data_IF_472938984316
#
_entry.id   IF_472938984316
#
_cell.length_a   1.000
_cell.length_b   1.000
_cell.length_c   1.000
_cell.angle_alpha   90.00
_cell.angle_beta   90.00
_cell.angle_gamma   90.00
#
_symmetry.space_group_name_H-M   'P 1'
#
loop_
_entity.id
_entity.type
_entity.pdbx_description
1 polymer ?
#
# COMPACT_ATOMS: atom_id res chain seq x y z
N UNK A 1 -17.97 76.87 49.77
CA UNK A 1 -17.03 76.61 49.33
C UNK A 1 -16.59 77.23 47.98
N UNK A 2 -15.81 78.14 48.01
CA UNK A 2 -15.90 78.79 46.12
C UNK A 2 -14.84 77.86 45.52
N UNK A 3 -15.01 77.29 44.74
CA UNK A 3 -14.28 76.18 44.01
C UNK A 3 -13.15 77.30 42.76
N UNK A 4 -12.25 77.91 43.13
CA UNK A 4 -11.72 78.41 41.79
C UNK A 4 -11.52 78.04 40.69
N UNK A 5 -11.89 79.03 39.08
CA UNK A 5 -11.98 78.99 38.21
C UNK A 5 -10.46 77.79 37.70
N UNK A 6 -9.30 77.88 38.54
CA UNK A 6 -8.21 77.41 37.72
C UNK A 6 -8.46 76.04 38.70
N UNK A 7 -9.35 75.57 39.75
CA UNK A 7 -9.15 74.38 40.37
C UNK A 7 -10.03 73.72 39.65
N UNK A 8 -11.26 74.06 38.97
CA UNK A 8 -12.11 73.14 38.18
C UNK A 8 -11.45 72.91 36.68
N UNK A 9 -10.41 73.84 36.07
CA UNK A 9 -9.47 73.60 34.78
C UNK A 9 -8.88 72.13 35.12
N UNK A 10 -8.38 72.13 36.42
CA UNK A 10 -6.78 70.48 36.72
C UNK A 10 -8.09 69.51 37.08
N UNK A 11 -9.15 69.63 37.85
CA UNK A 11 -10.25 68.95 37.70
C UNK A 11 -10.85 68.01 36.49
N UNK A 12 -10.91 68.84 35.24
CA UNK A 12 -11.23 68.50 34.13
C UNK A 12 -10.54 67.84 33.15
N UNK A 13 -9.21 68.26 33.49
CA UNK A 13 -7.98 67.45 32.83
C UNK A 13 -7.61 66.21 33.19
N UNK A 14 -7.71 66.05 34.79
CA UNK A 14 -7.47 64.58 34.98
C UNK A 14 -8.77 63.80 34.90
N UNK A 15 -10.11 64.30 34.82
CA UNK A 15 -11.18 63.43 34.28
C UNK A 15 -11.14 62.90 32.83
N UNK A 16 -10.49 63.44 31.91
CA UNK A 16 -9.96 63.54 30.78
C UNK A 16 -8.97 62.35 30.27
N UNK A 17 -8.33 61.78 31.37
CA UNK A 17 -7.25 60.61 31.42
C UNK A 17 -7.52 59.42 31.27
N UNK A 18 -8.68 58.65 30.94
CA UNK A 18 -9.40 57.77 31.50
C UNK A 18 -9.09 56.39 30.48
N UNK A 19 -8.94 56.26 29.64
CA UNK A 19 -8.70 55.50 28.51
C UNK A 19 -7.28 55.42 27.36
N UNK A 20 -6.24 55.40 28.11
CA UNK A 20 -4.85 54.93 27.48
C UNK A 20 -4.16 54.10 27.93
N UNK A 21 -5.17 52.76 28.57
CA UNK A 21 -3.77 51.77 29.15
C UNK A 21 -4.60 50.91 27.69
N UNK A 22 -3.18 51.40 27.10
CA UNK A 22 -2.91 50.07 25.86
C UNK A 22 -2.34 49.07 26.87
N UNK A 23 -2.87 47.71 27.67
CA UNK A 23 -2.55 46.69 28.07
C UNK A 23 -2.50 45.28 27.16
N UNK A 24 -2.27 45.57 25.79
CA UNK A 24 -2.60 44.41 24.75
C UNK A 24 -1.41 43.42 24.81
N UNK A 25 -1.42 42.79 25.97
CA UNK A 25 -0.31 41.71 26.16
C UNK A 25 -1.14 40.39 25.14
N UNK A 26 -0.92 40.59 24.07
CA UNK A 26 -1.50 39.09 23.76
C UNK A 26 -0.42 37.97 24.20
N UNK A 27 -0.85 37.17 25.41
CA UNK A 27 -0.61 36.25 25.80
C UNK A 27 -0.83 35.02 25.06
N UNK A 28 -0.62 34.76 23.83
CA UNK A 28 -0.65 33.56 23.11
C UNK A 28 0.50 33.04 23.07
N UNK A 29 1.25 32.34 23.79
CA UNK A 29 1.88 31.28 23.80
C UNK A 29 1.80 30.58 22.14
N UNK A 30 2.35 29.76 21.18
CA UNK A 30 2.03 29.27 20.07
C UNK A 30 2.94 28.29 19.95
N UNK A 31 2.36 27.04 20.85
CA UNK A 31 3.10 26.08 20.90
C UNK A 31 3.16 24.94 19.45
N UNK A 32 4.13 24.65 18.87
CA UNK A 32 4.34 23.98 17.75
C UNK A 32 4.12 22.45 18.02
N UNK A 33 3.01 21.79 17.95
CA UNK A 33 2.49 20.49 17.69
C UNK A 33 3.30 19.78 16.43
N UNK A 34 3.85 19.21 16.86
CA UNK A 34 5.26 18.30 15.33
C UNK A 34 4.29 16.98 15.73
N UNK A 35 3.15 16.71 14.50
CA UNK A 35 2.48 15.22 14.62
C UNK A 35 3.67 14.15 13.59
N UNK A 36 4.03 13.26 13.76
CA UNK A 36 4.59 12.80 13.17
C UNK A 36 3.91 11.61 12.79
N UNK A 37 4.33 11.14 11.57
CA UNK A 37 3.44 9.23 11.59
C UNK A 37 4.76 8.53 10.98
N UNK A 38 5.19 7.55 11.11
CA UNK A 38 5.70 6.65 10.60
C UNK A 38 5.54 5.69 9.31
N UNK A 39 6.37 6.01 8.67
CA UNK A 39 5.97 5.06 7.64
C UNK A 39 6.05 4.00 7.39
N UNK A 40 4.48 2.22 7.39
CA UNK A 40 4.78 1.04 7.54
C UNK A 40 4.22 0.11 6.50
N UNK A 41 4.73 -0.05 6.28
CA UNK A 41 3.92 -1.58 4.93
C UNK A 41 3.69 -2.62 5.46
N UNK A 42 2.52 -3.43 5.41
CA UNK A 42 2.12 -4.77 5.72
C UNK A 42 1.51 -4.91 4.32
N UNK A 43 1.46 -6.44 4.26
CA UNK A 43 1.04 -7.55 2.74
C UNK A 43 1.00 -8.84 3.75
N UNK A 44 -0.25 -9.00 3.38
CA UNK A 44 -1.23 -10.59 3.81
C UNK A 44 -1.93 -10.83 2.66
N UNK A 45 -2.29 -12.35 2.89
CA UNK A 45 -2.36 -13.02 1.74
C UNK A 45 -3.74 -13.76 2.49
N UNK A 46 -5.35 -13.72 1.61
CA UNK A 46 -6.63 -14.31 1.67
C UNK A 46 -6.81 -15.48 1.03
N UNK A 47 -7.07 -16.40 1.34
CA UNK A 47 -7.47 -18.11 0.55
C UNK A 47 -7.70 -18.97 1.17
N UNK A 48 -7.91 -20.21 1.17
CA UNK A 48 -8.14 -21.12 1.46
C UNK A 48 -6.88 -22.07 1.15
N UNK A 49 -5.86 -21.74 0.76
CA UNK A 49 -4.48 -22.50 0.93
C UNK A 49 -3.23 -21.71 0.27
N UNK A 50 -2.21 -21.83 0.63
CA UNK A 50 -1.16 -20.81 0.40
C UNK A 50 -0.35 -21.77 -0.49
N UNK A 51 -0.54 -22.91 -1.21
CA UNK A 51 0.70 -23.52 -1.93
C UNK A 51 0.13 -23.19 -3.24
N UNK A 52 1.12 -23.04 -4.29
CA UNK A 52 1.36 -23.37 -6.02
C UNK A 52 1.28 -25.03 -6.33
N UNK A 53 0.77 -25.93 -6.85
CA UNK A 53 1.24 -26.95 -6.83
C UNK A 53 0.78 -28.00 -8.43
N UNK A 54 2.04 -27.89 -9.49
CA UNK A 54 1.55 -28.36 -10.76
C UNK A 54 1.53 -29.63 -10.43
N UNK A 55 0.17 -30.04 -11.41
CA UNK A 55 -0.20 -31.64 -11.81
C UNK A 55 -0.62 -32.02 -12.98
N UNK A 56 0.59 -32.83 -13.55
CA UNK A 56 0.72 -33.73 -15.00
C UNK A 56 -0.12 -33.64 -15.86
N UNK A 57 -0.06 -33.79 -16.95
CA UNK A 57 -1.75 -34.35 -17.86
C UNK A 57 -2.45 -33.34 -18.28
N UNK A 58 -2.92 -32.10 -17.76
CA UNK A 58 -4.32 -31.48 -17.78
C UNK A 58 -3.99 -29.93 -18.74
N UNK A 59 -3.67 -30.12 -19.53
CA UNK A 59 -3.37 -29.12 -21.19
C UNK A 59 -2.69 -27.99 -20.53
N UNK A 60 -2.00 -26.92 -21.60
CA UNK A 60 -1.42 -25.64 -21.83
C UNK A 60 -1.90 -24.55 -20.89
N UNK A 61 -3.27 -24.53 -19.90
CA UNK A 61 -3.95 -23.85 -18.91
C UNK A 61 -4.05 -24.16 -17.99
N UNK A 62 -3.55 -23.99 -17.34
CA UNK A 62 -3.42 -25.04 -15.68
C UNK A 62 -3.89 -23.38 -15.10
N UNK A 63 -4.99 -22.89 -14.45
CA UNK A 63 -5.17 -22.21 -13.58
C UNK A 63 -5.16 -22.76 -12.47
N UNK A 64 -3.97 -22.77 -11.55
CA UNK A 64 -3.76 -23.28 -10.56
C UNK A 64 -3.49 -22.46 -9.38
N UNK A 65 -4.90 -22.03 -9.00
CA UNK A 65 -5.02 -20.87 -7.13
C UNK A 65 -4.41 -22.33 -6.35
N UNK A 66 -4.16 -22.24 -5.11
CA UNK A 66 -4.27 -23.25 -3.93
C UNK A 66 -5.38 -23.69 -4.17
N UNK A 67 -5.56 -24.68 -3.87
CA UNK A 67 -6.46 -25.86 -4.10
C UNK A 67 -8.05 -26.08 -5.07
N UNK A 68 -8.76 -24.81 -4.89
CA UNK A 68 -9.70 -24.84 -5.40
C UNK A 68 -10.47 -23.32 -5.48
N UNK A 69 -10.81 -22.95 -6.66
CA UNK A 69 -11.82 -21.94 -6.99
C UNK A 69 -11.78 -20.27 -6.14
N UNK A 70 -10.89 -20.59 -5.43
CA UNK A 70 -10.54 -19.18 -4.67
C UNK A 70 -9.85 -18.51 -5.05
N UNK A 71 -10.17 -17.38 -5.76
CA UNK A 71 -9.00 -15.97 -5.93
C UNK A 71 -7.98 -15.54 -5.47
N UNK A 72 -7.14 -15.81 -5.39
CA UNK A 72 -6.17 -14.96 -4.41
C UNK A 72 -5.93 -13.75 -4.00
N UNK A 73 -6.40 -13.49 -2.62
CA UNK A 73 -6.44 -11.67 -3.08
C UNK A 73 -5.19 -11.39 -2.39
N UNK A 74 -4.08 -10.86 -2.58
CA UNK A 74 -3.21 -10.10 -1.83
C UNK A 74 -3.90 -8.55 -1.24
N UNK A 75 -3.80 -8.42 -0.03
CA UNK A 75 -4.28 -7.21 0.77
C UNK A 75 -2.99 -6.54 1.67
N UNK A 76 -2.98 -4.97 1.52
CA UNK A 76 -2.06 -4.85 2.06
C UNK A 76 -2.52 -3.29 2.64
N UNK A 77 -1.47 -3.12 3.82
CA UNK A 77 -1.73 -1.14 3.78
C UNK A 77 -0.62 -0.09 4.01
N UNK A 78 -0.81 0.80 3.47
CA UNK A 78 0.52 1.27 3.34
C UNK A 78 0.67 3.06 3.58
N UNK A 79 1.79 3.16 4.46
CA UNK A 79 1.92 4.45 4.86
C UNK A 79 3.37 5.19 4.07
N UNK A 80 3.05 6.28 3.74
CA UNK A 80 4.11 6.68 2.69
C UNK A 80 4.52 8.12 3.01
N UNK A 81 6.03 8.80 2.35
CA UNK A 81 6.25 10.02 3.34
C UNK A 81 5.79 11.19 2.44
N UNK A 82 5.50 12.11 1.78
CA UNK A 82 5.35 13.36 0.87
C UNK A 82 4.77 12.69 -0.71
N UNK A 83 5.72 12.99 -1.11
CA UNK A 83 5.65 12.47 -2.68
C UNK A 83 5.59 10.69 -3.37
N UNK A 84 6.87 10.27 -2.32
CA UNK A 84 7.12 8.99 -2.18
C UNK A 84 5.73 7.51 -2.49
N UNK A 85 6.34 6.73 -3.02
CA UNK A 85 5.66 5.56 -3.53
C UNK A 85 6.01 4.42 -2.96
N UNK A 86 5.17 3.15 -3.04
CA UNK A 86 5.74 1.87 -2.18
C UNK A 86 5.21 1.23 -3.93
N UNK A 87 5.62 -0.37 -3.84
CA UNK A 87 5.67 -0.98 -5.21
C UNK A 87 5.71 -2.46 -4.34
N UNK A 88 5.06 -3.26 -4.77
CA UNK A 88 5.00 -4.85 -4.24
C UNK A 88 5.65 -5.89 -5.70
N UNK A 89 6.29 -6.19 -5.52
CA UNK A 89 7.50 -7.58 -6.05
C UNK A 89 6.97 -8.33 -5.69
N UNK A 90 7.67 -10.02 -6.73
CA UNK A 90 7.21 -11.14 -6.50
C UNK A 90 8.45 -11.70 -6.96
N UNK A 91 9.06 -12.74 -6.09
CA UNK A 91 9.87 -13.63 -6.67
C UNK A 91 9.99 -15.23 -6.46
N UNK A 92 10.47 -15.74 -7.06
CA UNK A 92 10.33 -17.35 -6.65
C UNK A 92 11.99 -17.76 -5.83
N UNK A 93 11.06 -18.20 -4.79
CA UNK A 93 12.02 -18.12 -3.67
C UNK A 93 12.72 -19.68 -3.35
N UNK A 94 11.95 -20.43 -3.38
CA UNK A 94 12.03 -21.85 -3.72
C UNK A 94 12.18 -22.88 -4.52
N UNK A 95 12.16 -23.60 -4.89
CA UNK A 95 11.81 -25.13 -6.02
C UNK A 95 12.44 -24.60 -7.59
N UNK A 96 13.31 -25.85 -8.05
CA UNK A 96 13.62 -25.69 -9.29
C UNK A 96 12.29 -25.53 -10.54
N UNK A 97 11.96 -24.41 -11.32
CA UNK A 97 11.20 -25.00 -12.54
C UNK A 97 11.80 -25.60 -13.95
N UNK A 98 11.31 -26.67 -13.90
CA UNK A 98 11.96 -27.32 -15.41
C UNK A 98 11.99 -25.89 -16.80
N UNK A 99 13.12 -26.12 -17.52
CA UNK A 99 13.08 -25.04 -18.62
C UNK A 99 11.92 -25.28 -19.51
N UNK A 100 11.04 -26.39 -19.88
CA UNK A 100 9.83 -26.80 -20.66
C UNK A 100 8.16 -26.25 -20.11
N UNK A 101 8.62 -25.52 -18.57
CA UNK A 101 7.67 -24.73 -18.16
C UNK A 101 7.77 -23.15 -17.27
N UNK A 102 6.64 -23.07 -17.84
CA UNK A 102 6.67 -20.77 -17.77
C UNK A 102 5.34 -20.76 -16.46
N UNK A 103 5.78 -20.11 -15.80
CA UNK A 103 4.53 -19.68 -14.60
C UNK A 103 4.12 -18.45 -14.88
N UNK A 104 3.32 -18.12 -15.00
CA UNK A 104 2.64 -16.70 -15.42
C UNK A 104 1.79 -16.38 -14.24
N UNK A 105 1.96 -14.84 -13.70
CA UNK A 105 1.06 -14.10 -12.99
C UNK A 105 0.32 -13.19 -13.57
N UNK A 106 -0.87 -13.12 -13.06
CA UNK A 106 -2.01 -11.57 -13.55
C UNK A 106 -1.90 -11.45 -12.32
N UNK A 107 -1.86 -10.03 -12.15
CA UNK A 107 -2.59 -9.30 -11.35
C UNK A 107 -3.71 -8.20 -11.29
N UNK A 108 -5.04 -8.37 -10.78
CA UNK A 108 -6.14 -7.84 -11.07
C UNK A 108 -5.97 -6.52 -10.55
N UNK A 109 -6.88 -5.57 -10.89
CA UNK A 109 -6.97 -3.82 -10.61
C UNK A 109 -7.57 -4.16 -8.70
N UNK A 110 -7.45 -2.98 -8.42
CA UNK A 110 -8.14 -3.04 -6.71
C UNK A 110 -9.60 -2.96 -7.02
N UNK A 111 -10.06 -3.66 -6.10
CA UNK A 111 -11.87 -3.93 -5.74
C UNK A 111 -12.02 -2.60 -5.61
N UNK A 112 -11.59 -1.64 -4.93
CA UNK A 112 -12.35 -0.89 -4.25
C UNK A 112 -12.86 -0.79 -3.16
N UNK A 113 -12.54 -1.42 -1.96
CA UNK A 113 -12.95 -2.21 -0.97
C UNK A 113 -11.87 -1.12 0.10
N UNK A 114 -11.17 -0.69 -0.17
CA UNK A 114 -10.37 0.80 1.04
C UNK A 114 -10.65 1.66 0.63
N UNK A 115 -9.25 2.62 1.28
CA UNK A 115 -9.21 3.82 0.98
C UNK A 115 -7.70 4.27 0.57
N UNK A 116 -7.49 5.30 -0.08
CA UNK A 116 -6.21 6.24 -0.38
C UNK A 116 -5.54 5.41 -1.73
N UNK A 117 -4.39 5.14 -2.06
CA UNK A 117 -3.62 5.21 -3.31
C UNK A 117 -3.26 3.73 -3.23
N UNK A 118 -4.19 2.55 -3.86
CA UNK A 118 -3.70 1.66 -4.18
C UNK A 118 -2.49 0.78 -4.65
N UNK A 119 -2.18 1.64 -6.12
CA UNK A 119 -1.08 1.73 -6.98
C UNK A 119 -1.89 0.78 -8.39
N UNK A 120 -1.03 0.46 -9.19
CA UNK A 120 -1.37 0.26 -10.48
C UNK A 120 -1.00 -1.25 -10.63
N UNK A 121 -2.26 -2.39 -10.64
CA UNK A 121 -0.98 -3.57 -10.80
C UNK A 121 -0.26 -3.20 -12.39
N UNK A 122 0.89 -4.16 -12.74
CA UNK A 122 1.71 -4.18 -14.35
C UNK A 122 1.27 -4.80 -15.63
N UNK A 123 -0.38 -5.49 -15.39
CA UNK A 123 -0.42 -6.79 -16.17
C UNK A 123 0.17 -8.29 -15.83
N UNK A 124 0.37 -9.37 -16.92
CA UNK A 124 0.88 -10.14 -16.96
C UNK A 124 2.25 -10.62 -16.78
N UNK A 125 2.79 -11.18 -15.51
CA UNK A 125 4.18 -10.84 -15.99
C UNK A 125 4.50 -12.37 -15.91
N UNK A 126 5.69 -13.28 -16.26
CA UNK A 126 6.31 -14.17 -15.96
C UNK A 126 7.30 -14.48 -15.09
N UNK A 127 7.36 -15.35 -14.04
CA UNK A 127 8.04 -15.57 -12.47
C UNK A 127 9.15 -15.90 -12.92
N UNK A 128 10.23 -15.49 -11.97
CA UNK A 128 11.84 -15.66 -12.09
C UNK A 128 12.09 -15.38 -10.83
N UNK A 129 12.97 -16.15 -10.62
CA UNK A 129 14.10 -16.29 -9.10
C UNK A 129 14.66 -14.71 -9.24
N UNK A 130 14.70 -13.52 -10.41
CA UNK A 130 14.53 -11.86 -9.54
C UNK A 130 13.11 -11.47 -9.92
N UNK A 131 13.26 -10.42 -8.64
CA UNK A 131 12.22 -9.86 -8.10
C UNK A 131 11.69 -8.82 -9.22
N UNK A 132 10.08 -9.22 -9.68
CA UNK A 132 9.73 -8.17 -10.57
C UNK A 132 8.34 -8.03 -10.06
N UNK A 133 8.46 -6.31 -10.21
CA UNK A 133 7.21 -5.93 -9.47
C UNK A 133 6.15 -5.89 -9.97
N UNK A 134 5.19 -6.14 -9.51
CA UNK A 134 3.43 -6.37 -9.98
C UNK A 134 2.49 -5.33 -9.36
N UNK A 135 3.05 -4.42 -8.57
CA UNK A 135 2.06 -3.31 -7.87
C UNK A 135 2.54 -2.11 -7.60
N UNK A 136 2.73 -1.11 -8.61
CA UNK A 136 3.32 0.16 -8.31
C UNK A 136 2.78 1.07 -8.08
N UNK A 137 2.84 2.39 -7.37
CA UNK A 137 2.45 3.54 -7.37
C UNK A 137 1.68 3.77 -6.20
N UNK A 138 1.57 2.54 -5.13
CA UNK A 138 0.89 3.00 -3.98
C UNK A 138 1.25 3.36 -2.98
N UNK A 139 0.36 4.67 -2.87
CA UNK A 139 0.56 5.66 -1.69
C UNK A 139 0.06 5.10 -0.21
N UNK A 140 -0.15 5.97 0.73
CA UNK A 140 -0.88 5.76 2.02
C UNK A 140 -2.21 5.47 1.58
N UNK A 141 -2.43 3.82 2.03
CA UNK A 141 -3.70 3.23 1.99
C UNK A 141 -3.63 2.14 2.54
N UNK A 142 -5.36 1.44 2.77
CA UNK A 142 -5.43 0.59 3.39
C UNK A 142 -6.15 -0.70 2.46
N UNK A 143 -6.28 -1.73 1.72
CA UNK A 143 -7.44 -2.40 1.11
C UNK A 143 -8.09 -3.00 1.41
N UNK A 144 -7.92 -3.41 3.47
CA UNK A 144 -8.98 -3.80 4.14
C UNK A 144 -8.07 -5.56 4.29
N UNK A 145 -9.28 -6.65 4.90
CA UNK A 145 -8.69 -7.85 5.12
C UNK A 145 -9.47 -8.93 4.44
N UNK A 146 -8.94 -9.76 3.79
CA UNK A 146 -10.30 -10.88 3.21
C UNK A 146 -10.07 -10.96 1.85
N UNK A 147 -10.83 -12.17 1.41
CA UNK A 147 -11.10 -12.18 0.25
C UNK A 147 -12.21 -11.36 -0.32
N UNK A 148 -11.83 -10.53 -1.71
CA UNK A 148 -12.44 -9.54 -2.33
C UNK A 148 -11.86 -8.31 -1.88
N UNK A 149 -10.73 -8.03 -1.32
CA UNK A 149 -9.94 -7.13 -0.87
C UNK A 149 -9.02 -6.97 -1.65
N UNK A 150 -8.26 -5.51 -1.58
CA UNK A 150 -7.10 -5.99 -2.47
C UNK A 150 -7.25 -6.31 -4.38
N UNK A 151 -5.99 -6.80 -4.53
CA UNK A 151 -5.48 -7.21 -5.74
C UNK A 151 -5.71 -8.86 -6.34
N UNK A 152 -6.79 -8.76 -6.98
CA UNK A 152 -6.79 -10.84 -7.23
C UNK A 152 -5.25 -11.11 -8.04
N UNK A 153 -4.82 -12.35 -7.65
CA UNK A 153 -4.09 -13.09 -8.10
C UNK A 153 -4.32 -14.39 -8.81
N UNK A 154 -4.19 -14.34 -10.07
CA UNK A 154 -4.26 -15.50 -11.37
C UNK A 154 -2.87 -15.69 -11.83
N UNK A 155 -2.86 -17.82 -11.59
CA UNK A 155 -1.41 -18.19 -11.70
C UNK A 155 -1.90 -18.80 -12.60
N UNK A 156 -0.88 -19.05 -13.76
CA UNK A 156 -1.17 -20.08 -15.06
C UNK A 156 0.21 -20.79 -15.31
N UNK A 157 0.02 -21.89 -16.01
CA UNK A 157 0.73 -22.38 -16.43
C UNK A 157 1.12 -22.75 -17.64
N UNK A 158 2.02 -22.70 -18.85
CA UNK A 158 2.73 -22.57 -19.65
C UNK A 158 4.03 -23.74 -20.37
N UNK A 159 3.49 -24.19 -21.02
CA UNK A 159 4.61 -25.34 -21.94
C UNK A 159 5.56 -24.24 -22.78
N UNK A 160 7.18 -24.03 -22.85
CA UNK A 160 7.55 -23.93 -23.52
C UNK A 160 8.36 -24.80 -24.63
N UNK A 161 8.17 -24.41 -26.17
CA UNK A 161 8.52 -24.71 -27.09
C UNK A 161 9.51 -25.04 -27.27
N UNK A 162 10.97 -26.14 -28.01
CA UNK A 162 9.85 -27.55 -28.90
C UNK A 162 9.24 -28.76 -27.73
N UNK A 163 8.70 -28.25 -26.64
CA UNK A 163 8.20 -29.07 -25.63
C UNK A 163 6.88 -30.42 -26.27
N UNK A 164 7.18 -31.66 -26.14
CA UNK A 164 6.31 -32.71 -26.53
C UNK A 164 5.13 -32.78 -25.46
N UNK A 165 3.95 -32.59 -24.79
CA UNK A 165 3.49 -32.94 -23.87
C UNK A 165 3.29 -34.30 -23.78
N UNK A 166 3.49 -35.33 -25.23
CA UNK A 166 3.36 -36.39 -25.31
C UNK A 166 4.68 -37.59 -24.53
N UNK A 167 5.73 -36.72 -23.97
CA UNK A 167 6.82 -37.51 -23.74
C UNK A 167 6.75 -36.99 -22.34
N UNK A 168 6.30 -35.89 -21.78
CA UNK A 168 6.50 -35.76 -20.40
C UNK A 168 6.92 -36.52 -19.36
N UNK A 169 7.85 -36.85 -18.61
CA UNK A 169 7.67 -37.60 -17.32
C UNK A 169 7.87 -36.36 -16.55
N UNK A 170 7.43 -35.17 -16.06
CA UNK A 170 7.59 -33.81 -15.23
C UNK A 170 6.86 -34.69 -13.75
N UNK A 171 7.45 -35.08 -12.53
CA UNK A 171 6.71 -35.68 -11.43
C UNK A 171 5.72 -33.94 -10.82
N UNK A 172 5.36 -34.34 -9.35
CA UNK A 172 4.86 -33.09 -9.20
C UNK A 172 5.68 -31.51 -9.12
N UNK A 173 5.58 -30.58 -9.03
CA UNK A 173 6.15 -29.30 -8.87
C UNK A 173 5.54 -28.61 -7.96
N UNK A 174 6.55 -28.38 -6.69
CA UNK A 174 6.75 -27.36 -5.64
C UNK A 174 7.04 -26.46 -5.42
N UNK A 175 6.81 -25.15 -5.80
CA UNK A 175 7.33 -23.61 -6.16
C UNK A 175 6.89 -22.95 -4.82
N UNK A 176 7.69 -22.42 -4.30
CA UNK A 176 7.06 -21.20 -3.34
C UNK A 176 8.06 -19.94 -4.06
N UNK A 177 7.03 -18.88 -3.80
CA UNK A 177 7.18 -17.04 -4.16
C UNK A 177 7.14 -16.39 -3.01
N UNK A 178 7.86 -15.36 -3.08
CA UNK A 178 7.91 -14.35 -2.14
C UNK A 178 7.57 -13.03 -2.66
N UNK A 179 6.62 -12.48 -1.91
CA UNK A 179 5.63 -11.11 -2.01
C UNK A 179 7.03 -9.82 -1.32
N UNK A 180 7.00 -8.68 -1.68
CA UNK A 180 7.91 -7.59 -1.07
C UNK A 180 7.31 -6.33 -1.04
N UNK A 181 6.80 -5.50 -0.37
CA UNK A 181 6.34 -4.42 -0.36
C UNK A 181 7.56 -3.41 0.18
N UNK A 182 7.80 -2.87 -0.94
CA UNK A 182 8.81 -1.58 -0.94
C UNK A 182 8.62 -0.31 -1.18
N UNK A 183 9.04 0.43 -0.31
CA UNK A 183 9.33 1.68 -0.90
C UNK A 183 10.60 2.37 -2.26
N UNK A 184 9.92 3.13 -3.04
CA UNK A 184 10.42 3.96 -4.21
C UNK A 184 10.74 4.85 -3.79
N UNK A 185 11.83 5.24 -3.26
CA UNK A 185 12.04 6.54 -3.57
C UNK A 185 12.18 7.44 -4.52
#
# INVERSE_FOLDING_TARGET
>A
MKLSFRSIILIIIILFQRDLIFAQDKNTVEMPIVFSIPTIALVDFAGSDKRITFIPGKGSEQIITPSTLDKTWINYSSIVEGKSTNSISVQISSGTLPAEIRIKLNVGEDVGAGAGTMGKPVGQIALSTFPREIITGIGSCYTGKGIQKGHQLTYSWEWMPPYDIDHSSIDKIEIAVIYTLTNSK
#
